data_IF_103779604226
#
_entry.id   IF_103779604226
#
_cell.length_a   1.000
_cell.length_b   1.000
_cell.length_c   1.000
_cell.angle_alpha   90.00
_cell.angle_beta   90.00
_cell.angle_gamma   90.00
#
_symmetry.space_group_name_H-M   'P 1'
#
loop_
_entity.id
_entity.type
_entity.pdbx_description
1 polymer ?
#
# COMPACT_ATOMS: atom_id res chain seq x y z
N UNK A 1 18.48 -0.64 -16.57
CA UNK A 1 17.62 -2.22 -17.81
C UNK A 1 16.49 -1.88 -18.39
N UNK A 2 16.08 -2.66 -19.05
CA UNK A 2 14.62 -2.52 -19.73
C UNK A 2 13.37 -2.48 -18.89
N UNK A 3 13.49 -2.92 -17.60
CA UNK A 3 12.50 -3.29 -16.80
C UNK A 3 12.13 -1.75 -16.02
N UNK A 4 13.63 -0.96 -16.11
CA UNK A 4 13.61 0.74 -15.69
C UNK A 4 12.94 1.80 -16.17
N UNK A 5 13.27 1.39 -17.72
CA UNK A 5 12.61 2.24 -19.04
C UNK A 5 11.33 1.81 -18.81
N UNK A 6 10.41 1.25 -18.72
CA UNK A 6 9.35 0.22 -18.78
C UNK A 6 8.32 0.95 -17.37
N UNK A 7 9.46 0.87 -16.05
CA UNK A 7 8.49 0.76 -14.77
C UNK A 7 8.47 2.80 -15.13
N UNK A 8 9.40 3.03 -15.60
CA UNK A 8 8.99 5.06 -15.71
C UNK A 8 8.10 5.34 -16.84
N UNK A 9 7.72 4.69 -17.86
CA UNK A 9 6.64 4.41 -18.32
C UNK A 9 5.34 3.93 -17.63
N UNK A 10 5.43 3.35 -16.78
CA UNK A 10 3.86 2.78 -16.21
C UNK A 10 4.29 2.42 -14.47
N UNK A 11 4.51 4.03 -13.97
CA UNK A 11 4.75 4.39 -12.57
C UNK A 11 3.47 3.84 -11.83
N UNK A 12 2.21 3.13 -12.58
CA UNK A 12 0.34 2.96 -11.98
C UNK A 12 1.08 1.34 -11.36
N UNK A 13 1.75 0.41 -12.08
CA UNK A 13 2.34 -0.71 -12.14
C UNK A 13 2.89 -1.24 -10.73
N UNK A 14 3.98 -0.32 -10.78
CA UNK A 14 5.05 -0.17 -9.68
C UNK A 14 4.56 0.37 -8.48
N UNK A 15 3.65 0.80 -8.15
CA UNK A 15 2.95 1.35 -7.01
C UNK A 15 1.55 0.28 -6.54
N UNK A 16 1.30 0.11 -7.87
CA UNK A 16 -0.06 -1.46 -7.52
C UNK A 16 0.92 -2.54 -7.18
N UNK A 17 1.87 -3.13 -7.69
CA UNK A 17 2.54 -4.31 -7.38
C UNK A 17 3.12 -4.23 -5.75
N UNK A 18 3.60 -2.77 -5.70
CA UNK A 18 3.81 -2.17 -4.20
C UNK A 18 2.37 -2.85 -3.35
N UNK A 19 1.43 -2.11 -3.12
CA UNK A 19 -0.10 -2.64 -2.61
C UNK A 19 -0.71 -4.26 -2.95
N UNK A 20 0.03 -4.47 -3.73
CA UNK A 20 -0.71 -5.89 -4.30
C UNK A 20 0.00 -7.06 -3.25
N UNK A 21 1.42 -6.50 -2.66
CA UNK A 21 2.48 -6.87 -1.96
C UNK A 21 2.36 -6.55 -0.51
N UNK A 22 1.83 -5.46 0.28
CA UNK A 22 1.36 -5.43 0.54
C UNK A 22 1.41 -6.50 1.75
N UNK A 23 0.25 -7.77 1.89
CA UNK A 23 0.34 -8.36 3.20
C UNK A 23 1.15 -9.85 3.05
N UNK A 24 2.14 -9.63 2.12
CA UNK A 24 3.21 -10.85 1.86
C UNK A 24 4.55 -10.10 2.68
N UNK A 25 4.63 -9.27 3.42
CA UNK A 25 5.34 -8.56 4.20
C UNK A 25 6.62 -9.60 4.70
N UNK A 26 7.92 -9.82 3.73
CA UNK A 26 8.64 -10.51 3.89
C UNK A 26 9.72 -9.89 5.05
N UNK A 27 10.02 -10.61 6.01
CA UNK A 27 11.62 -10.55 6.99
C UNK A 27 12.24 -9.45 5.72
N UNK A 28 12.84 -8.20 6.66
CA UNK A 28 13.58 -7.27 6.32
C UNK A 28 14.34 -7.82 5.68
N UNK A 29 14.84 -7.24 4.83
CA UNK A 29 16.48 -7.58 4.23
C UNK A 29 17.49 -7.47 4.56
N UNK A 30 18.79 -7.70 5.19
CA UNK A 30 19.74 -6.90 5.52
C UNK A 30 20.67 -7.06 4.26
N UNK A 31 20.41 -5.22 3.88
CA UNK A 31 21.28 -4.87 2.90
C UNK A 31 22.64 -4.22 2.66
N UNK A 32 22.92 -3.45 4.37
CA UNK A 32 23.79 -3.28 4.89
C UNK A 32 24.36 -3.22 6.31
N UNK A 33 25.43 -3.73 7.04
CA UNK A 33 25.31 -2.87 8.57
C UNK A 33 24.50 -2.01 9.08
N UNK A 34 23.37 -2.11 9.71
CA UNK A 34 22.60 -1.22 10.49
C UNK A 34 21.30 -0.97 9.04
N UNK A 35 21.14 -1.14 7.97
CA UNK A 35 20.22 -0.80 6.83
C UNK A 35 19.65 -2.33 6.38
N UNK A 36 18.22 -2.80 7.11
CA UNK A 36 17.32 -3.60 6.66
C UNK A 36 16.19 -3.04 6.23
N UNK A 37 15.64 -3.11 5.03
CA UNK A 37 14.28 -2.76 4.34
C UNK A 37 13.74 -3.68 3.98
N UNK A 38 12.27 -3.44 4.47
CA UNK A 38 11.46 -4.91 4.03
C UNK A 38 11.15 -4.99 2.75
N UNK A 39 10.06 -5.69 1.96
CA UNK A 39 9.76 -5.31 1.01
C UNK A 39 9.07 -4.38 0.30
N UNK A 40 7.84 -3.47 1.97
CA UNK A 40 7.46 -2.36 1.19
C UNK A 40 8.33 -1.21 1.09
N UNK A 41 8.74 -1.22 2.20
CA UNK A 41 10.30 0.20 2.13
C UNK A 41 10.94 -0.54 0.48
N UNK A 42 11.02 -0.84 -0.03
CA UNK A 42 11.47 -1.09 -0.85
C UNK A 42 10.53 -0.55 -2.37
N UNK A 43 9.52 -1.25 -2.26
CA UNK A 43 8.10 -0.72 -3.10
C UNK A 43 8.03 0.62 -3.03
N UNK A 44 7.58 1.54 -1.92
CA UNK A 44 8.06 2.69 -1.43
C UNK A 44 8.76 3.74 -2.31
N UNK A 45 10.18 3.57 -1.83
CA UNK A 45 11.06 4.18 -2.17
C UNK A 45 11.35 3.98 -3.61
N UNK A 46 11.47 2.61 -4.37
CA UNK A 46 11.30 2.43 -5.79
C UNK A 46 10.24 2.73 -6.35
N UNK A 47 8.84 3.11 -6.18
CA UNK A 47 7.69 3.70 -6.43
C UNK A 47 7.75 5.20 -6.85
N UNK A 48 8.38 6.03 -5.40
CA UNK A 48 8.70 7.12 -5.29
C UNK A 48 9.84 7.67 -6.78
N UNK A 49 10.74 6.71 -6.72
CA UNK A 49 12.15 6.76 -7.87
C UNK A 49 11.42 6.92 -9.24
N UNK A 50 10.50 5.99 -9.60
CA UNK A 50 9.71 5.91 -10.56
C UNK A 50 8.73 6.42 -11.30
N UNK A 51 8.28 7.13 -9.93
CA UNK A 51 7.18 8.51 -10.30
C UNK A 51 8.07 9.72 -9.99
N UNK A 52 9.41 9.72 -9.71
CA UNK A 52 9.87 11.38 -10.14
C UNK A 52 10.42 11.67 -11.16
N UNK A 53 10.81 9.89 -11.97
CA UNK A 53 11.80 10.00 -13.10
C UNK A 53 10.66 9.87 -13.63
N UNK A 54 9.20 9.20 -13.91
CA UNK A 54 8.26 9.56 -14.86
C UNK A 54 7.73 11.29 -14.97
N UNK A 55 7.49 11.82 -13.56
CA UNK A 55 7.03 13.12 -13.95
C UNK A 55 8.16 13.83 -14.30
N UNK A 56 9.60 14.03 -13.85
CA UNK A 56 10.49 14.66 -14.75
C UNK A 56 10.95 14.59 -16.25
N UNK A 57 9.97 13.59 -16.87
CA UNK A 57 10.69 13.09 -18.30
C UNK A 57 8.84 13.56 -19.23
N UNK A 58 8.33 13.45 -18.48
CA UNK A 58 6.85 13.07 -19.38
C UNK A 58 6.09 14.69 -18.62
N UNK A 59 5.65 15.37 -19.80
CA UNK A 59 5.22 16.81 -19.65
C UNK A 59 3.60 16.28 -18.57
N UNK A 60 3.45 17.89 -17.55
CA UNK A 60 2.22 17.29 -16.68
C UNK A 60 0.71 17.69 -18.10
N UNK A 61 -0.03 16.91 -17.98
CA UNK A 61 -0.94 16.48 -18.47
C UNK A 61 -1.89 18.03 -17.82
N UNK A 62 -2.32 18.56 -18.72
CA UNK A 62 -3.01 20.33 -18.50
C UNK A 62 -4.29 20.10 -17.74
N UNK A 63 -4.33 19.10 -16.81
CA UNK A 63 -5.70 18.90 -16.44
C UNK A 63 -5.57 19.89 -14.72
N UNK A 64 -6.76 20.13 -14.76
CA UNK A 64 -6.55 20.85 -13.32
C UNK A 64 -7.42 20.47 -12.95
N UNK A 65 -7.14 19.54 -11.63
CA UNK A 65 -8.40 18.63 -11.06
C UNK A 65 -8.90 19.61 -9.42
N UNK A 66 -10.05 18.97 -9.16
CA UNK A 66 -11.17 18.92 -8.12
C UNK A 66 -10.27 19.45 -6.60
N UNK A 67 -9.28 18.25 -7.15
CA UNK A 67 -8.83 18.03 -5.38
C UNK A 67 -7.76 18.47 -5.21
N UNK A 68 -7.58 19.22 -6.28
CA UNK A 68 -5.84 20.03 -5.94
C UNK A 68 -6.27 20.92 -4.48
N UNK A 69 -7.49 21.23 -4.35
CA UNK A 69 -7.11 22.51 -2.56
C UNK A 69 -7.25 21.65 -1.62
N UNK A 70 -8.14 20.64 -1.54
CA UNK A 70 -8.29 19.62 -0.36
C UNK A 70 -6.90 19.01 0.14
N UNK A 71 -6.67 18.10 -1.38
CA UNK A 71 -5.01 17.81 -1.10
C UNK A 71 -3.98 18.48 -0.72
N UNK A 72 -3.54 19.93 -1.20
CA UNK A 72 -2.74 20.61 -0.20
C UNK A 72 -3.02 20.52 1.13
N UNK A 73 -4.24 20.87 1.43
CA UNK A 73 -4.25 21.04 2.87
C UNK A 73 -3.86 19.24 3.77
N UNK A 74 -4.30 18.34 2.93
CA UNK A 74 -3.40 16.85 3.42
C UNK A 74 -2.84 16.66 3.20
N UNK A 75 -2.08 17.11 2.65
CA UNK A 75 -0.18 17.25 2.33
C UNK A 75 0.40 18.05 3.71
N UNK A 76 -0.02 18.91 3.75
CA UNK A 76 0.57 20.09 5.00
C UNK A 76 0.29 19.41 6.18
N UNK A 77 -1.03 18.53 6.40
CA UNK A 77 -1.00 18.19 7.53
C UNK A 77 -0.10 17.13 8.08
N UNK A 78 0.00 15.73 6.60
CA UNK A 78 0.41 15.20 6.70
C UNK A 78 2.46 15.58 6.55
N UNK A 79 2.81 16.50 6.33
CA UNK A 79 4.42 16.91 6.30
C UNK A 79 4.53 17.33 8.11
N UNK A 80 3.15 17.75 8.98
CA UNK A 80 3.67 18.48 10.26
C UNK A 80 3.39 17.56 11.12
N UNK A 81 2.34 16.34 10.68
CA UNK A 81 2.66 14.74 11.38
C UNK A 81 3.94 14.04 11.41
N UNK A 82 4.56 14.05 10.34
CA UNK A 82 5.67 13.14 9.67
C UNK A 82 6.66 14.19 10.33
N UNK A 83 6.83 15.49 10.70
CA UNK A 83 7.62 16.02 11.30
C UNK A 83 7.78 16.17 12.64
N UNK A 84 6.54 16.23 13.21
CA UNK A 84 6.20 16.41 14.83
C UNK A 84 6.82 14.79 15.07
N UNK A 85 5.88 13.75 14.44
CA UNK A 85 6.37 12.58 14.94
C UNK A 85 8.06 12.34 14.88
N UNK A 86 8.72 12.68 13.58
CA UNK A 86 10.28 13.14 13.78
C UNK A 86 10.89 13.41 15.08
N UNK A 87 10.37 14.74 15.64
CA UNK A 87 10.66 15.38 16.60
C UNK A 87 10.75 14.72 17.62
N UNK A 88 9.41 14.18 18.31
CA UNK A 88 8.94 13.01 19.07
C UNK A 88 10.29 11.92 19.15
N UNK A 89 10.30 11.13 18.05
CA UNK A 89 11.35 10.01 18.24
C UNK A 89 12.69 10.55 18.71
N UNK A 90 13.52 11.89 18.28
CA UNK A 90 14.73 12.00 18.57
C UNK A 90 14.40 12.57 19.99
N UNK A 91 13.48 12.68 20.79
CA UNK A 91 13.32 13.16 21.91
C UNK A 91 12.99 11.59 22.59
N UNK A 92 13.07 10.10 22.30
CA UNK A 92 13.07 9.24 22.47
C UNK A 92 13.80 8.42 23.37
N UNK A 93 14.14 7.61 24.51
CA UNK A 93 15.00 7.11 25.09
C UNK A 93 15.87 6.04 24.44
N UNK A 94 14.87 5.46 23.78
CA UNK A 94 15.31 4.25 22.34
C UNK A 94 15.48 5.07 20.94
N UNK A 95 16.21 5.33 21.04
CA UNK A 95 16.52 6.91 19.48
C UNK A 95 16.66 5.61 18.57
N UNK A 96 17.52 4.82 18.53
CA UNK A 96 17.56 3.71 17.24
C UNK A 96 16.49 3.21 17.12
N UNK A 97 15.44 2.41 17.56
CA UNK A 97 14.51 2.20 17.92
C UNK A 97 13.31 2.76 16.84
N UNK A 98 13.10 4.43 17.76
CA UNK A 98 11.95 5.51 17.80
C UNK A 98 12.50 6.00 15.72
N UNK A 99 13.63 5.98 15.55
CA UNK A 99 14.25 6.44 14.11
C UNK A 99 13.77 5.37 13.43
N UNK A 100 14.06 4.19 13.37
CA UNK A 100 13.24 2.84 12.53
C UNK A 100 11.37 3.15 12.35
N UNK A 101 11.11 3.16 13.43
CA UNK A 101 10.11 3.09 13.67
C UNK A 101 9.17 4.27 12.80
N UNK A 102 9.60 5.63 13.26
CA UNK A 102 9.73 6.78 12.43
C UNK A 102 9.90 6.41 10.74
N UNK A 103 10.81 6.34 10.71
CA UNK A 103 11.28 5.61 9.30
C UNK A 103 9.89 5.36 8.58
N UNK A 104 9.86 3.96 9.17
CA UNK A 104 8.86 2.23 8.43
C UNK A 104 7.37 3.72 8.34
N UNK A 105 6.82 3.79 9.60
CA UNK A 105 5.41 3.94 9.86
C UNK A 105 5.01 5.46 8.75
N UNK A 106 5.67 6.42 9.41
CA UNK A 106 5.58 7.66 9.03
C UNK A 106 5.94 8.27 7.12
N UNK A 107 7.39 8.05 7.55
CA UNK A 107 8.00 8.72 6.55
C UNK A 107 8.13 7.67 5.48
N UNK A 108 8.10 6.37 4.83
CA UNK A 108 6.87 5.25 4.25
C UNK A 108 6.28 5.66 3.63
N UNK A 109 4.91 5.55 4.61
CA UNK A 109 3.59 5.71 3.94
C UNK A 109 3.53 7.16 3.83
N UNK A 110 4.39 8.36 3.95
CA UNK A 110 4.49 9.88 3.55
C UNK A 110 5.10 9.80 2.09
N UNK A 111 5.60 9.12 1.95
CA UNK A 111 6.35 8.92 0.56
C UNK A 111 5.80 7.98 -0.35
N UNK A 112 4.90 6.96 0.20
CA UNK A 112 3.82 6.18 -0.61
C UNK A 112 2.96 7.24 -1.06
N UNK A 113 2.15 7.97 -0.45
CA UNK A 113 1.24 8.96 -0.59
C UNK A 113 1.49 10.24 -1.49
N UNK A 114 2.93 10.75 -1.24
CA UNK A 114 3.65 11.30 -2.37
C UNK A 114 3.55 11.05 -3.63
N UNK A 115 4.06 9.59 -3.56
CA UNK A 115 4.11 8.87 -4.98
C UNK A 115 2.64 8.79 -5.86
N UNK A 116 1.50 8.49 -5.24
CA UNK A 116 0.52 8.80 -5.62
C UNK A 116 -0.33 10.07 -5.85
N UNK A 117 0.18 10.97 -5.16
CA UNK A 117 -0.40 12.27 -5.69
C UNK A 117 0.73 12.55 -7.17
N UNK A 118 1.52 12.51 -6.81
CA UNK A 118 2.65 12.99 -8.28
C UNK A 118 1.63 12.22 -9.52
N UNK A 119 1.61 10.57 -9.20
CA UNK A 119 1.35 9.74 -9.88
C UNK A 119 -0.16 10.30 -10.88
N UNK A 120 -0.87 9.97 -9.78
CA UNK A 120 -2.78 10.70 -10.45
C UNK A 120 -2.64 12.18 -10.86
N UNK A 121 -1.78 13.49 -10.88
CA UNK A 121 -1.65 14.55 -11.32
C UNK A 121 -0.93 14.77 -12.68
N UNK A 122 -0.53 13.66 -12.80
CA UNK A 122 0.70 13.36 -14.44
C UNK A 122 0.37 11.79 -14.68
N UNK A 123 -0.61 11.55 -14.76
CA UNK A 123 -1.06 10.15 -15.73
C UNK A 123 -2.42 11.35 -16.34
N UNK A 124 -2.34 10.90 -17.76
CA UNK A 124 -3.72 11.30 -18.67
C UNK A 124 -5.00 10.65 -17.98
N UNK A 125 -5.23 9.66 -17.49
CA UNK A 125 -6.45 8.89 -16.49
C UNK A 125 -6.56 8.41 -15.29
N UNK A 126 -6.42 9.27 -14.74
CA UNK A 126 -6.74 8.86 -12.77
C UNK A 126 -7.30 8.43 -12.07
N UNK A 127 -8.99 8.20 -12.70
CA UNK A 127 -9.77 7.26 -12.41
C UNK A 127 -9.24 6.09 -12.73
N UNK A 128 -8.76 5.86 -14.30
CA UNK A 128 -8.58 4.40 -14.17
C UNK A 128 -7.45 3.90 -13.77
N UNK A 129 -6.54 5.52 -13.45
CA UNK A 129 -4.84 4.75 -12.20
C UNK A 129 -5.19 4.32 -10.94
N UNK A 130 -5.91 5.32 -10.62
CA UNK A 130 -6.53 4.42 -8.96
C UNK A 130 -7.41 3.38 -9.16
N UNK A 131 -8.45 3.23 -10.04
CA UNK A 131 -9.46 1.91 -10.33
C UNK A 131 -8.45 1.02 -10.23
N UNK A 132 -7.25 0.94 -11.28
CA UNK A 132 -6.07 -0.25 -11.31
C UNK A 132 -5.17 -0.57 -9.65
N UNK A 133 -5.05 0.77 -9.04
CA UNK A 133 -4.22 0.54 -7.74
C UNK A 133 -5.21 -0.10 -6.78
N UNK A 134 -6.41 0.37 -6.78
CA UNK A 134 -7.63 -0.57 -6.34
C UNK A 134 -7.26 -2.26 -6.48
N UNK A 135 -7.82 -2.45 -7.38
CA UNK A 135 -7.49 -3.90 -8.11
C UNK A 135 -6.78 -4.34 -7.96
N UNK A 136 -5.26 -3.79 -8.00
CA UNK A 136 -3.99 -4.03 -7.76
C UNK A 136 -4.24 -4.80 -6.24
N UNK A 137 -4.30 -3.99 -5.20
CA UNK A 137 -4.26 -4.05 -4.26
C UNK A 137 -5.32 -5.17 -3.18
N UNK A 138 -6.55 -5.27 -3.93
CA UNK A 138 -7.85 -6.25 -3.86
C UNK A 138 -7.30 -7.22 -4.22
N UNK A 139 -6.39 -7.52 -5.57
CA UNK A 139 -5.59 -8.63 -5.83
C UNK A 139 -4.43 -9.20 -4.70
N UNK A 140 -4.20 -8.25 -3.97
CA UNK A 140 -3.44 -8.86 -2.74
C UNK A 140 -3.67 -9.52 -1.71
N UNK A 141 -4.92 -8.72 -1.46
CA UNK A 141 -5.94 -9.29 -0.42
C UNK A 141 -6.71 -10.17 -0.27
N UNK A 142 -7.06 -11.12 -1.88
CA UNK A 142 -7.70 -12.04 -1.97
C UNK A 142 -6.44 -13.05 -1.95
N UNK A 143 -5.58 -13.13 -2.63
CA UNK A 143 -4.77 -13.92 -2.43
C UNK A 143 -4.20 -14.20 -0.62
N UNK A 144 -3.99 -13.25 -0.12
CA UNK A 144 -3.64 -14.05 1.29
C UNK A 144 -4.63 -14.33 2.22
N UNK A 145 -5.96 -14.23 1.77
CA UNK A 145 -6.99 -14.73 2.18
C UNK A 145 -7.35 -15.91 1.90
N UNK A 146 -7.16 -15.96 0.47
CA UNK A 146 -7.16 -17.84 -0.07
C UNK A 146 -6.09 -18.85 0.93
N UNK A 147 -4.82 -17.95 0.79
CA UNK A 147 -3.93 -18.18 1.38
C UNK A 147 -4.14 -18.80 2.98
N UNK A 148 -4.27 -17.82 3.34
CA UNK A 148 -4.93 -18.56 4.71
C UNK A 148 -5.83 -18.75 5.21
N UNK A 149 -7.00 -19.50 4.25
CA UNK A 149 -8.10 -20.48 4.36
C UNK A 149 -7.25 -21.97 4.16
N UNK A 150 -6.13 -21.98 3.29
CA UNK A 150 -5.32 -23.44 3.08
C UNK A 150 -4.71 -23.54 3.98
N UNK A 151 -3.98 -22.48 4.38
CA UNK A 151 -2.87 -22.93 5.99
C UNK A 151 -3.59 -23.24 6.99
N UNK A 152 -4.76 -22.82 7.14
CA UNK A 152 -5.95 -23.16 8.04
C UNK A 152 -6.16 -24.27 8.45
N UNK A 153 -6.75 -25.34 6.89
CA UNK A 153 -6.93 -26.23 7.12
C UNK A 153 -5.80 -27.10 7.24
N UNK A 154 -4.66 -26.75 6.29
CA UNK A 154 -3.45 -27.46 7.08
C UNK A 154 -2.67 -27.39 8.58
N UNK A 155 -3.39 -26.85 9.49
CA UNK A 155 -3.42 -26.62 10.69
C UNK A 155 -1.73 -25.22 10.77
N UNK A 156 -1.17 -24.83 9.91
CA UNK A 156 -0.41 -23.84 10.00
C UNK A 156 -0.41 -22.81 9.89
N UNK A 157 0.25 -21.30 10.45
CA UNK A 157 -0.05 -20.28 10.46
C UNK A 157 -1.62 -20.14 11.61
N UNK A 158 -1.95 -20.88 12.21
CA UNK A 158 -3.16 -20.47 13.00
C UNK A 158 -2.40 -20.41 14.62
N UNK A 159 -3.37 -19.45 15.01
CA UNK A 159 -3.20 -19.13 16.65
C UNK A 159 -4.44 -19.55 17.80
N UNK A 160 -4.08 -20.69 18.52
CA UNK A 160 -5.78 -20.87 19.58
C UNK A 160 -5.41 -19.95 20.59
N UNK A 161 -6.66 -19.42 20.70
CA UNK A 161 -7.14 -18.06 21.24
C UNK A 161 -8.09 -17.99 21.84
N UNK A 162 -8.31 -18.37 23.24
CA UNK A 162 -9.58 -18.35 23.80
C UNK A 162 -10.51 -20.11 23.57
N UNK A 163 -9.35 -20.77 23.46
CA UNK A 163 -9.89 -22.03 22.35
C UNK A 163 -10.07 -22.68 21.11
N UNK A 164 -10.27 -20.93 20.70
CA UNK A 164 -10.65 -21.21 19.41
C UNK A 164 -9.35 -20.97 18.16
N UNK A 165 -9.54 -22.33 17.06
CA UNK A 165 -8.59 -21.48 16.00
C UNK A 165 -8.82 -20.74 15.44
N UNK A 166 -7.76 -19.82 15.13
CA UNK A 166 -7.98 -18.52 14.64
C UNK A 166 -6.56 -18.64 13.20
N UNK A 167 -7.11 -18.20 11.86
CA UNK A 167 -6.56 -17.91 11.00
C UNK A 167 -5.21 -16.71 11.27
N UNK A 168 -4.18 -16.53 11.15
CA UNK A 168 -3.54 -15.72 11.17
C UNK A 168 -2.65 -15.64 9.93
N UNK A 169 -2.44 -16.08 9.11
CA UNK A 169 -1.88 -16.05 8.02
C UNK A 169 0.13 -15.42 8.11
N UNK A 170 0.34 -14.49 7.50
CA UNK A 170 1.41 -14.10 6.93
C UNK A 170 1.65 -12.98 8.47
N UNK A 171 0.71 -12.84 9.10
CA UNK A 171 0.68 -11.74 9.92
C UNK A 171 1.06 -12.05 11.54
N UNK A 172 1.62 -11.22 12.25
CA UNK A 172 2.21 -11.76 13.66
C UNK A 172 0.94 -11.88 14.52
N UNK A 173 -0.12 -11.39 14.28
CA UNK A 173 -1.18 -11.71 15.21
C UNK A 173 -2.49 -11.77 14.22
N UNK A 174 -4.01 -12.73 14.89
CA UNK A 174 -4.32 -13.04 14.08
C UNK A 174 -5.51 -11.74 13.38
N UNK A 175 -5.49 -10.90 14.72
CA UNK A 175 -6.14 -9.50 14.85
C UNK A 175 -5.79 -8.79 14.04
N UNK A 176 -4.26 -8.81 13.05
CA UNK A 176 -3.84 -8.04 11.92
C UNK A 176 -4.29 -8.76 10.91
N UNK A 177 -4.48 -9.79 10.83
CA UNK A 177 -5.13 -10.23 9.21
C UNK A 177 -6.79 -9.72 9.34
N UNK A 178 -7.85 -10.10 10.47
CA UNK A 178 -9.40 -9.76 10.10
C UNK A 178 -9.31 -7.85 9.62
N UNK A 179 -8.27 -6.97 10.43
CA UNK A 179 -8.07 -5.70 10.29
C UNK A 179 -7.62 -5.44 8.72
N UNK A 180 -7.02 -6.29 8.68
CA UNK A 180 -6.47 -5.98 7.34
C UNK A 180 -7.35 -6.31 5.98
N UNK A 181 -8.60 -7.23 6.26
CA UNK A 181 -9.39 -7.89 5.42
C UNK A 181 -10.90 -7.12 5.74
N UNK A 182 -11.03 -6.86 7.02
CA UNK A 182 -12.11 -5.80 6.69
C UNK A 182 -12.08 -4.52 5.83
N UNK A 183 -10.76 -3.80 6.11
CA UNK A 183 -10.62 -2.74 4.96
C UNK A 183 -10.85 -2.94 3.93
N UNK A 184 -10.33 -4.29 3.39
CA UNK A 184 -10.29 -4.72 1.57
C UNK A 184 -12.04 -4.78 1.55
N UNK A 185 -13.00 -5.51 2.55
CA UNK A 185 -13.95 -5.67 1.99
C UNK A 185 -14.73 -4.41 2.22
N UNK A 186 -14.47 -3.69 3.12
CA UNK A 186 -15.67 -2.06 3.12
C UNK A 186 -14.92 -1.40 1.84
N UNK A 187 -14.05 -1.64 1.23
CA UNK A 187 -13.50 -0.91 0.18
C UNK A 187 -13.82 -1.77 -1.64
N UNK A 188 -14.44 -2.72 -1.16
CA UNK A 188 -14.69 -3.47 -2.10
C UNK A 188 -16.16 -3.29 -2.21
N UNK A 189 -17.04 -3.72 -1.57
CA UNK A 189 -18.38 -3.37 -0.88
C UNK A 189 -18.28 -1.46 -1.67
N UNK A 190 -17.71 -0.73 -1.39
CA UNK A 190 -17.90 0.70 -2.04
C UNK A 190 -17.96 0.66 -3.39
N UNK A 191 -16.57 -0.01 -3.55
CA UNK A 191 -16.73 0.12 -5.20
C UNK A 191 -17.72 -0.76 -5.92
N UNK A 192 -18.14 -1.80 -5.33
CA UNK A 192 -19.35 -2.52 -6.34
C UNK A 192 -20.55 -1.45 -5.79
N UNK A 193 -21.17 -0.73 -4.82
CA UNK A 193 -22.14 0.08 -4.93
C UNK A 193 -21.89 1.17 -5.90
N UNK A 194 -21.05 1.32 -6.24
CA UNK A 194 -20.79 2.32 -7.75
C UNK A 194 -19.82 1.81 -9.06
N UNK A 195 -20.52 0.42 -9.09
CA UNK A 195 -19.69 0.28 -10.16
C UNK A 195 -21.08 0.10 -11.22
N UNK A 196 -20.73 0.87 -12.77
CA UNK A 196 -21.24 1.04 -13.68
C UNK A 196 -21.92 -0.35 -14.67
N UNK A 197 -20.70 -1.17 -14.37
CA UNK A 197 -20.72 -2.23 -15.20
C UNK A 197 -21.26 -3.73 -14.95
N UNK A 198 -21.88 -4.59 -15.18
CA UNK A 198 -22.02 -5.96 -14.79
C UNK A 198 -20.44 -6.48 -14.06
N UNK A 199 -19.62 -6.20 -15.25
CA UNK A 199 -18.06 -6.72 -15.20
C UNK A 199 -17.44 -6.19 -13.75
N UNK A 200 -17.49 -4.62 -13.62
CA UNK A 200 -16.72 -4.40 -12.72
C UNK A 200 -17.80 -4.72 -11.24
N UNK A 201 -19.41 -4.94 -11.41
CA UNK A 201 -19.68 -5.63 -10.43
C UNK A 201 -19.66 -7.13 -9.72
N UNK A 202 -19.60 -7.56 -10.63
CA UNK A 202 -18.95 -8.97 -10.49
C UNK A 202 -17.59 -9.19 -10.47
N UNK A 203 -16.77 -8.22 -10.51
CA UNK A 203 -14.98 -8.00 -10.24
C UNK A 203 -15.38 -7.57 -8.96
N UNK A 204 -15.95 -6.69 -8.92
CA UNK A 204 -15.78 -6.43 -6.63
C UNK A 204 -16.80 -7.00 -5.74
N UNK A 205 -17.86 -7.54 -6.03
CA UNK A 205 -18.52 -8.34 -5.72
C UNK A 205 -17.86 -9.90 -5.27
N UNK A 206 -17.21 -10.64 -6.12
CA UNK A 206 -16.26 -11.91 -6.07
C UNK A 206 -14.96 -10.86 -5.07
N UNK A 207 -14.45 -9.84 -5.39
CA UNK A 207 -13.00 -9.29 -4.23
C UNK A 207 -13.68 -9.53 -3.12
N UNK A 208 -14.84 -8.88 -2.58
CA UNK A 208 -15.71 -8.66 -1.33
C UNK A 208 -15.94 -10.20 -0.99
N UNK A 209 -16.11 -10.88 -1.44
CA UNK A 209 -17.01 -12.10 -0.88
C UNK A 209 -15.49 -12.78 -0.87
N UNK A 210 -14.38 -12.75 -1.12
CA UNK A 210 -13.11 -13.54 -1.18
C UNK A 210 -11.76 -12.73 -0.04
N UNK A 211 -12.16 -11.67 0.02
CA UNK A 211 -11.09 -10.97 1.36
C UNK A 211 -12.50 -11.11 2.45
#
# INVERSE_FOLDING_TARGET
SLLGLLGTRQPVLWLGLTLAGLPFHPHPLPLAPGLALNLVEIGTWGGFAVTLAHVLVFEPTAREYPFRSCMRWVARFLFLAIGLALISALAADYLPQAIREWRTVFLAGGVFLASLILLLQHTPEPERAAQALIALWMTGAVAISLFSIVAWTQGIQVTDVEGVRRARGLFGSPNNLALYLERCVLVALAMLGFAESWKQRLAWGVSAALT
#
